data_IF_146379199836
#
_entry.id   IF_146379199836
#
_cell.length_a   1.000
_cell.length_b   1.000
_cell.length_c   1.000
_cell.angle_alpha   90.00
_cell.angle_beta   90.00
_cell.angle_gamma   90.00
#
_symmetry.space_group_name_H-M   'P 1'
#
loop_
_entity.id
_entity.type
_entity.pdbx_description
1 polymer ?
#
# COMPACT_ATOMS: atom_id res chain seq x y z
N UNK A 1 26.85 2.65 -8.08
CA UNK A 1 25.86 2.81 -7.17
C UNK A 1 26.02 2.09 -6.00
N UNK A 2 26.28 2.97 -4.74
CA UNK A 2 26.23 2.24 -3.46
C UNK A 2 25.01 1.66 -3.49
N UNK A 3 24.28 0.78 -3.04
CA UNK A 3 23.10 0.47 -2.22
C UNK A 3 22.97 0.74 -0.83
N UNK A 4 21.04 1.47 -0.69
CA UNK A 4 21.32 1.84 1.02
C UNK A 4 20.09 0.60 1.38
N UNK A 5 20.47 0.29 2.37
CA UNK A 5 20.09 -0.81 2.86
C UNK A 5 18.65 -0.34 3.49
N UNK A 6 17.67 -1.30 3.27
CA UNK A 6 16.56 -1.72 3.42
C UNK A 6 15.86 -3.02 3.69
N UNK A 7 14.33 -2.91 4.13
CA UNK A 7 13.99 -3.90 4.48
C UNK A 7 13.31 -5.01 3.33
N UNK A 8 13.14 -4.07 2.03
CA UNK A 8 12.83 -4.30 0.77
C UNK A 8 13.58 -4.87 -0.29
N UNK A 9 13.00 -6.46 -0.89
CA UNK A 9 13.95 -7.05 -1.85
C UNK A 9 14.61 -5.85 -2.96
N UNK A 10 13.98 -4.71 -3.00
CA UNK A 10 14.96 -3.56 -4.54
C UNK A 10 15.43 -2.79 -2.86
N UNK A 11 16.79 -1.72 -4.14
CA UNK A 11 17.42 -1.36 -2.97
C UNK A 11 17.25 0.28 -3.81
N UNK A 12 16.99 1.20 -2.85
CA UNK A 12 17.52 2.65 -3.15
C UNK A 12 18.76 2.66 -3.91
N UNK A 13 19.65 3.97 -4.24
CA UNK A 13 21.07 4.17 -4.34
C UNK A 13 21.14 6.05 -4.00
N UNK A 14 21.94 6.04 -3.82
CA UNK A 14 22.27 8.13 -3.80
C UNK A 14 22.69 8.64 -5.46
N UNK A 15 21.98 9.30 -5.44
CA UNK A 15 22.53 10.20 -6.68
C UNK A 15 23.42 11.40 -6.24
N UNK A 16 24.37 11.34 -6.82
CA UNK A 16 25.06 12.86 -6.88
C UNK A 16 25.55 13.79 -7.92
N UNK A 17 25.30 15.05 -8.40
CA UNK A 17 25.79 15.44 -9.73
C UNK A 17 26.05 16.85 -9.56
N UNK A 18 27.82 16.10 -10.47
CA UNK A 18 28.70 17.63 -10.24
C UNK A 18 29.07 17.97 -11.43
N UNK A 19 28.97 18.99 -11.74
CA UNK A 19 29.41 19.33 -13.52
C UNK A 19 27.98 18.78 -14.66
N UNK A 20 27.08 18.02 -13.71
CA UNK A 20 26.19 17.35 -14.59
C UNK A 20 25.44 18.23 -15.51
N UNK A 21 26.03 18.98 -16.83
CA UNK A 21 25.28 19.36 -17.78
C UNK A 21 23.89 18.77 -18.66
N UNK A 22 22.75 19.19 -18.21
CA UNK A 22 21.49 18.41 -19.01
C UNK A 22 20.75 19.46 -20.22
N UNK A 23 20.87 18.51 -21.50
CA UNK A 23 20.39 19.38 -22.05
C UNK A 23 19.14 20.34 -22.61
N UNK A 24 18.44 21.36 -22.89
CA UNK A 24 17.22 21.78 -22.75
C UNK A 24 16.14 20.98 -23.53
N UNK A 25 16.42 19.83 -24.49
CA UNK A 25 15.11 19.13 -24.82
C UNK A 25 14.88 18.33 -23.86
N UNK A 26 15.50 18.04 -22.83
CA UNK A 26 15.61 16.99 -21.80
C UNK A 26 14.83 17.91 -20.52
N UNK A 27 13.92 18.96 -20.68
CA UNK A 27 13.21 19.60 -19.49
C UNK A 27 11.99 18.64 -20.01
N UNK A 28 10.98 18.41 -18.71
CA UNK A 28 9.53 17.89 -18.89
C UNK A 28 8.96 18.89 -18.45
N UNK A 29 8.15 19.27 -19.68
CA UNK A 29 7.06 20.76 -19.10
C UNK A 29 7.71 22.24 -19.46
N UNK A 30 7.33 23.00 -18.67
CA UNK A 30 8.37 24.30 -18.34
C UNK A 30 9.12 24.57 -17.81
N UNK A 31 9.76 25.34 -17.84
CA UNK A 31 10.73 26.15 -16.75
C UNK A 31 10.06 26.90 -16.12
N UNK A 32 10.25 26.45 -14.92
CA UNK A 32 9.47 26.73 -13.00
C UNK A 32 8.52 26.39 -12.85
N UNK A 33 7.54 25.50 -13.14
CA UNK A 33 6.46 24.57 -13.51
C UNK A 33 6.60 22.89 -12.66
N UNK A 34 8.09 22.42 -12.24
CA UNK A 34 8.55 21.43 -11.87
C UNK A 34 7.50 20.85 -10.68
N UNK A 35 7.24 21.48 -9.48
CA UNK A 35 6.59 21.46 -8.74
C UNK A 35 5.51 20.75 -8.74
N UNK A 36 4.51 21.49 -9.39
CA UNK A 36 3.04 21.47 -10.14
C UNK A 36 3.17 20.16 -10.77
N UNK A 37 3.93 19.62 -11.53
CA UNK A 37 4.01 18.86 -12.51
C UNK A 37 4.29 17.58 -11.46
N UNK A 38 5.23 17.38 -10.41
CA UNK A 38 5.15 16.63 -9.33
C UNK A 38 4.27 16.48 -8.73
N UNK A 39 3.73 16.92 -8.04
CA UNK A 39 2.22 16.91 -7.52
C UNK A 39 0.87 16.40 -8.09
N UNK A 40 0.95 16.57 -9.46
CA UNK A 40 -0.34 15.45 -10.24
C UNK A 40 0.59 14.77 -10.13
N UNK A 41 2.13 13.65 -10.59
CA UNK A 41 2.31 12.66 -10.42
C UNK A 41 2.29 11.98 -9.15
N UNK A 42 2.40 12.53 -8.11
CA UNK A 42 2.46 12.15 -6.67
C UNK A 42 1.03 11.95 -6.27
N UNK A 43 -0.11 12.54 -7.02
CA UNK A 43 -1.88 12.13 -6.41
C UNK A 43 -2.11 11.48 -7.52
N UNK A 44 -1.54 10.95 -8.70
CA UNK A 44 -2.06 10.13 -9.60
C UNK A 44 -1.42 8.39 -9.07
N UNK A 45 -0.33 8.55 -8.58
CA UNK A 45 0.35 7.53 -7.94
C UNK A 45 0.02 6.85 -6.79
N UNK A 46 -0.58 7.68 -5.77
CA UNK A 46 -1.36 7.49 -4.55
C UNK A 46 -1.84 6.00 -4.81
N UNK A 47 -2.87 6.21 -5.65
CA UNK A 47 -4.22 5.30 -5.86
C UNK A 47 -3.61 4.19 -6.30
N UNK A 48 -2.94 3.75 -7.44
CA UNK A 48 -1.91 2.48 -7.73
C UNK A 48 -0.92 1.98 -6.63
N UNK A 49 -0.65 2.78 -5.53
CA UNK A 49 0.14 2.20 -4.46
C UNK A 49 -0.67 2.05 -2.86
N UNK A 50 -1.67 2.02 -3.08
CA UNK A 50 -2.90 1.93 -2.00
C UNK A 50 -3.58 0.67 -2.23
N UNK A 51 -3.69 0.16 -3.36
CA UNK A 51 -4.38 -1.17 -4.35
C UNK A 51 -3.04 -1.82 -3.94
N UNK A 52 -1.75 -1.71 -4.10
CA UNK A 52 -1.09 -2.84 -4.04
C UNK A 52 -0.55 -3.10 -2.45
N UNK A 53 -0.72 -2.12 -1.95
CA UNK A 53 -0.44 -2.83 -0.30
C UNK A 53 -1.86 -3.36 0.05
N UNK A 54 -2.87 -3.32 -0.48
CA UNK A 54 -4.26 -4.22 -0.37
C UNK A 54 -3.79 -5.86 -0.69
N UNK A 55 -3.52 -5.93 -1.58
CA UNK A 55 -2.79 -6.91 -2.18
C UNK A 55 -2.45 -7.86 -1.44
N UNK A 56 -1.18 -6.92 -0.87
CA UNK A 56 -0.45 -7.57 0.50
C UNK A 56 -1.02 -8.46 1.74
N UNK A 57 -1.34 -6.85 2.06
CA UNK A 57 -2.49 -7.58 3.35
C UNK A 57 -4.10 -8.84 2.70
N UNK A 58 -4.32 -8.61 1.82
CA UNK A 58 -5.07 -9.98 1.37
C UNK A 58 -4.64 -11.35 1.40
N UNK A 59 -3.16 -11.11 0.65
CA UNK A 59 -2.40 -12.36 1.02
C UNK A 59 -2.37 -12.82 2.48
N UNK A 60 -1.75 -11.85 2.43
CA UNK A 60 -1.01 -11.69 4.54
C UNK A 60 -2.34 -12.70 5.17
N UNK A 61 -4.05 -12.32 5.00
CA UNK A 61 -4.74 -12.98 5.24
C UNK A 61 -5.37 -14.56 5.11
N UNK A 62 -5.09 -14.49 3.61
CA UNK A 62 -5.31 -15.94 3.13
C UNK A 62 -4.51 -16.76 3.76
N UNK A 63 -2.92 -16.43 4.00
CA UNK A 63 -1.91 -17.52 4.89
C UNK A 63 -2.46 -17.60 5.72
N UNK A 64 -3.04 -16.62 6.70
CA UNK A 64 -2.73 -16.77 8.26
C UNK A 64 -4.38 -17.83 8.81
N UNK A 65 -5.42 -17.24 7.94
CA UNK A 65 -6.18 -18.15 7.60
C UNK A 65 -6.40 -19.66 7.28
N UNK A 66 -5.34 -19.82 6.31
CA UNK A 66 -4.97 -21.66 6.24
C UNK A 66 -4.12 -22.10 7.22
N UNK A 67 -3.42 -21.14 7.84
CA UNK A 67 -2.56 -22.08 9.13
C UNK A 67 -3.29 -21.88 10.45
N UNK A 68 -4.64 -21.19 10.55
CA UNK A 68 -5.53 -21.25 11.50
C UNK A 68 -6.47 -22.30 11.54
N UNK A 69 -6.60 -22.86 10.55
CA UNK A 69 -7.07 -24.01 10.02
C UNK A 69 -7.09 -25.50 10.04
N UNK A 70 -5.81 -25.23 9.82
CA UNK A 70 -4.53 -26.61 9.64
C UNK A 70 -3.84 -26.53 11.68
N UNK A 71 -3.63 -25.49 12.07
CA UNK A 71 -3.27 -25.51 13.42
C UNK A 71 -4.09 -26.27 14.66
N UNK A 72 -3.25 -27.38 15.10
CA UNK A 72 -4.22 -27.56 16.22
C UNK A 72 -3.77 -27.70 17.45
N UNK A 73 -4.59 -27.00 18.73
CA UNK A 73 -4.30 -26.23 19.48
C UNK A 73 -5.20 -26.47 21.03
N UNK A 74 -4.94 -26.58 22.30
CA UNK A 74 -5.74 -26.68 23.23
C UNK A 74 -7.31 -27.64 23.01
N UNK A 75 -6.94 -28.55 22.43
CA UNK A 75 -7.91 -29.77 22.08
C UNK A 75 -8.88 -29.50 20.29
N UNK A 76 -8.65 -28.31 19.84
CA UNK A 76 -9.68 -27.89 18.65
C UNK A 76 -8.40 -27.56 17.58
N UNK A 77 -9.32 -27.08 16.81
CA UNK A 77 -8.64 -25.95 15.74
C UNK A 77 -8.27 -24.60 16.10
N UNK A 78 -6.81 -23.87 15.70
CA UNK A 78 -6.65 -22.45 16.06
C UNK A 78 -8.11 -21.66 15.59
N UNK A 79 -8.29 -22.06 14.40
CA UNK A 79 -9.55 -21.25 14.24
C UNK A 79 -10.92 -21.03 14.70
N UNK A 80 -10.75 -22.48 15.59
CA UNK A 80 -12.02 -22.64 16.69
C UNK A 80 -12.04 -21.83 17.89
N UNK A 81 -11.08 -20.97 17.89
CA UNK A 81 -10.92 -19.77 18.74
C UNK A 81 -11.37 -18.87 18.89
N UNK A 82 -12.59 -18.14 19.09
CA UNK A 82 -12.59 -17.06 19.55
C UNK A 82 -12.19 -15.59 18.93
N UNK A 83 -10.92 -15.49 19.85
CA UNK A 83 -10.11 -13.86 19.48
C UNK A 83 -9.09 -14.43 18.16
N UNK A 84 -8.88 -15.27 17.86
CA UNK A 84 -8.43 -15.42 16.15
C UNK A 84 -9.72 -15.44 15.20
N UNK A 85 -10.91 -15.56 15.52
CA UNK A 85 -12.16 -15.37 14.60
C UNK A 85 -12.16 -14.14 14.59
N UNK A 86 -12.43 -13.31 15.22
CA UNK A 86 -12.12 -11.69 15.23
C UNK A 86 -11.09 -11.29 15.24
N UNK A 87 -9.57 -11.41 15.30
CA UNK A 87 -8.66 -10.93 14.18
C UNK A 87 -8.62 -11.17 12.67
N UNK A 88 -9.31 -12.19 12.17
CA UNK A 88 -9.51 -12.57 10.61
C UNK A 88 -10.76 -10.97 10.39
N UNK A 89 -11.71 -11.60 11.01
CA UNK A 89 -13.15 -10.63 10.76
C UNK A 89 -12.84 -9.32 10.68
N UNK A 90 -12.33 -8.24 11.64
CA UNK A 90 -11.32 -7.27 11.46
C UNK A 90 -10.21 -6.68 10.52
N UNK A 91 -9.77 -7.77 10.11
CA UNK A 91 -8.67 -7.38 9.12
C UNK A 91 -9.84 -7.63 7.70
N UNK A 92 -10.78 -8.50 7.58
CA UNK A 92 -11.37 -8.46 5.89
C UNK A 92 -12.15 -7.29 6.41
N UNK A 93 -12.72 -7.07 7.19
CA UNK A 93 -13.69 -5.35 7.31
C UNK A 93 -12.78 -3.97 6.57
N UNK A 94 -11.71 -4.10 7.08
CA UNK A 94 -10.88 -3.11 7.09
C UNK A 94 -10.20 -3.02 5.59
N UNK A 95 -9.73 -4.20 5.17
CA UNK A 95 -9.34 -4.83 3.68
C UNK A 95 -10.30 -3.91 3.30
N UNK A 96 -11.91 -4.34 3.15
CA UNK A 96 -12.74 -4.29 2.31
C UNK A 96 -13.09 -2.42 2.66
N UNK A 97 -13.33 -2.02 3.72
CA UNK A 97 -13.48 -0.59 3.73
C UNK A 97 -12.13 0.70 2.73
N UNK A 98 -10.60 -0.47 3.05
CA UNK A 98 -9.70 0.48 2.16
C UNK A 98 -9.72 0.05 0.64
N UNK A 99 -10.47 -0.83 0.80
CA UNK A 99 -10.76 -1.30 -0.95
C UNK A 99 -11.54 -0.41 -1.80
N UNK A 100 -12.66 -0.01 -0.97
CA UNK A 100 -13.66 1.12 -1.81
C UNK A 100 -12.82 2.40 -1.79
N UNK A 101 -12.46 2.38 -0.47
CA UNK A 101 -11.44 4.29 -0.66
C UNK A 101 -10.52 4.42 -2.01
N UNK A 102 -9.87 3.20 -2.28
CA UNK A 102 -8.95 3.29 -3.50
C UNK A 102 -10.01 3.08 -4.62
N UNK A 103 -11.12 2.57 -4.85
CA UNK A 103 -11.90 2.06 -5.96
C UNK A 103 -12.97 3.70 -6.28
N UNK A 104 -13.13 4.51 -4.71
CA UNK A 104 -13.71 6.31 -5.02
C UNK A 104 -12.65 6.60 -5.82
N UNK A 105 -11.58 6.43 -5.24
CA UNK A 105 -10.07 7.74 -5.76
C UNK A 105 -9.83 7.35 -7.31
N UNK A 106 -9.86 5.83 -7.83
CA UNK A 106 -10.05 5.70 -8.81
C UNK A 106 -11.03 6.13 -10.01
N UNK A 107 -12.17 5.98 -9.51
CA UNK A 107 -13.24 6.33 -9.88
C UNK A 107 -13.62 7.65 -10.44
N UNK A 108 -13.19 8.90 -9.38
CA UNK A 108 -13.11 10.19 -9.51
C UNK A 108 -11.64 10.73 -10.60
N UNK A 109 -10.59 10.13 -10.49
CA UNK A 109 -9.32 10.04 -11.51
C UNK A 109 -10.25 9.62 -12.66
N UNK A 110 -10.43 8.72 -13.34
CA UNK A 110 -10.80 7.92 -14.34
C UNK A 110 -12.05 8.71 -14.84
N UNK A 111 -12.95 9.85 -14.21
CA UNK A 111 -13.90 10.38 -14.37
C UNK A 111 -13.21 11.94 -14.62
N UNK A 112 -12.25 12.08 -14.86
CA UNK A 112 -11.85 13.44 -14.96
C UNK A 112 -12.03 14.31 -13.46
N UNK A 113 -12.91 14.09 -12.59
CA UNK A 113 -13.01 15.06 -11.26
C UNK A 113 -11.72 14.91 -10.45
N UNK A 114 -11.69 15.95 -9.72
CA UNK A 114 -10.94 16.29 -8.79
C UNK A 114 -10.74 14.98 -7.82
N UNK A 115 -10.00 14.36 -7.37
CA UNK A 115 -9.36 12.96 -6.52
C UNK A 115 -8.74 13.33 -5.56
N UNK A 116 -8.03 14.47 -5.06
CA UNK A 116 -6.69 15.17 -4.34
C UNK A 116 -7.07 14.29 -3.13
N UNK A 117 -8.11 14.83 -2.62
CA UNK A 117 -8.44 14.50 -1.58
C UNK A 117 -8.55 12.74 -1.20
N UNK A 118 -9.13 12.46 -1.99
CA UNK A 118 -9.37 10.46 -2.06
C UNK A 118 -8.29 9.83 -2.28
N UNK A 119 -7.20 10.46 -3.13
CA UNK A 119 -6.13 9.69 -3.15
C UNK A 119 -5.50 9.82 -2.60
N UNK A 120 -5.00 11.12 -1.44
CA UNK A 120 -4.71 11.05 -0.16
C UNK A 120 -5.34 10.28 0.89
N UNK A 121 -6.42 9.89 1.07
CA UNK A 121 -7.30 9.38 2.18
C UNK A 121 -6.79 8.00 1.96
N UNK A 122 -7.15 7.45 0.68
CA UNK A 122 -6.91 6.10 0.48
C UNK A 122 -5.55 5.77 0.85
N UNK A 123 -5.08 6.43 0.53
CA UNK A 123 -3.81 6.02 0.47
C UNK A 123 -2.96 5.63 2.04
N UNK A 124 -3.59 7.07 2.86
CA UNK A 124 -3.10 6.97 4.42
C UNK A 124 -3.93 5.53 4.83
N UNK A 125 -5.27 5.84 4.61
CA UNK A 125 -5.77 4.41 5.27
C UNK A 125 -5.57 2.60 4.58
N UNK A 126 -5.25 2.80 3.33
CA UNK A 126 -5.18 1.36 2.73
C UNK A 126 -3.46 1.12 3.78
N UNK A 127 -2.51 1.95 3.50
CA UNK A 127 -1.25 1.64 4.01
C UNK A 127 -1.53 0.92 5.62
N UNK A 128 -1.81 1.83 6.40
CA UNK A 128 -2.35 1.45 7.92
C UNK A 128 -3.03 0.38 7.65
N UNK A 129 -4.20 0.36 7.51
CA UNK A 129 -4.38 -1.13 7.40
C UNK A 129 -3.88 -2.33 6.93
N UNK A 130 -3.28 -2.39 5.91
CA UNK A 130 -2.07 -3.08 5.36
C UNK A 130 -1.14 -3.63 6.48
N UNK A 131 -0.72 -2.94 7.58
CA UNK A 131 0.30 -2.76 8.69
C UNK A 131 -0.37 -3.31 9.47
N UNK A 132 -1.72 -3.53 9.73
CA UNK A 132 -2.40 -3.61 10.96
C UNK A 132 -3.02 -5.31 10.68
N UNK A 133 -3.01 -5.48 9.30
CA UNK A 133 -3.85 -6.62 9.13
C UNK A 133 -2.38 -7.45 8.99
N UNK A 134 -1.26 -7.04 8.64
CA UNK A 134 -0.12 -8.03 8.39
C UNK A 134 0.46 -8.54 9.57
N UNK A 135 0.41 -7.85 11.07
CA UNK A 135 0.60 -7.49 12.36
C UNK A 135 -0.05 -9.01 12.66
N UNK A 136 -1.23 -8.39 12.88
CA UNK A 136 -2.45 -9.76 13.45
C UNK A 136 -2.19 -11.23 12.67
N UNK A 137 -1.96 -10.81 11.48
CA UNK A 137 -1.04 -12.23 10.36
C UNK A 137 -0.39 -12.84 10.96
N UNK A 138 0.38 -12.10 11.33
CA UNK A 138 1.91 -12.69 11.77
C UNK A 138 1.63 -12.83 13.21
N UNK A 139 0.56 -12.68 14.33
CA UNK A 139 0.51 -13.48 15.66
C UNK A 139 -0.39 -14.53 15.23
N UNK A 140 -1.08 -15.10 14.28
CA UNK A 140 -1.89 -16.34 14.02
C UNK A 140 -0.76 -16.91 13.60
N UNK A 141 -0.02 -16.84 12.81
CA UNK A 141 1.05 -18.28 12.56
C UNK A 141 1.96 -18.74 13.64
#
# INVERSE_FOLDING_TARGET
MTPIPVIRSWYPCELSFQDCRVPAENLIGEEGRGFELAQHWLNHGRVPYAAATLGIASAALKIAIEHARNREVFGGRLADKQAIQWMIADSEIEIRAARWLCYEAAFKADSGQDYKFEASACKVYATETAGRVVDRCVQIL
#
